data_IF_129134755743
#
_entry.id   IF_129134755743
#
_cell.length_a   1.000
_cell.length_b   1.000
_cell.length_c   1.000
_cell.angle_alpha   90.00
_cell.angle_beta   90.00
_cell.angle_gamma   90.00
#
_symmetry.space_group_name_H-M   'P 1'
#
loop_
_entity.id
_entity.type
_entity.pdbx_description
1 polymer ?
#
# COMPACT_ATOMS: atom_id res chain seq x y z
N UNK A 1 -4.14 16.13 -4.86
CA UNK A 1 -3.76 16.27 -3.77
C UNK A 1 -3.11 15.28 -2.96
N UNK A 2 -4.24 14.34 -2.85
CA UNK A 2 -4.71 12.81 -1.68
C UNK A 2 -3.26 11.91 -2.11
N UNK A 3 -3.63 11.72 -3.53
CA UNK A 3 -2.26 10.65 -3.86
C UNK A 3 -0.87 11.22 -3.65
N UNK A 4 -0.79 12.54 -3.81
CA UNK A 4 0.84 12.92 -3.64
C UNK A 4 1.00 12.97 -1.95
N UNK A 5 -0.26 13.48 -0.93
CA UNK A 5 0.32 12.76 0.49
C UNK A 5 0.31 11.53 1.13
N UNK A 6 -0.70 10.53 0.18
CA UNK A 6 -0.55 9.12 0.46
C UNK A 6 0.71 8.69 -0.03
N UNK A 7 1.81 8.98 -0.93
CA UNK A 7 2.69 8.49 -1.94
C UNK A 7 3.95 9.06 -0.40
N UNK A 8 3.69 10.16 -0.64
CA UNK A 8 4.51 10.70 0.82
C UNK A 8 4.96 10.02 2.08
N UNK A 9 3.82 9.71 2.94
CA UNK A 9 3.53 8.85 3.56
C UNK A 9 4.03 8.15 3.48
N UNK A 10 3.81 6.84 2.43
CA UNK A 10 4.35 5.68 2.08
C UNK A 10 5.63 5.30 1.83
N UNK A 11 6.50 6.65 1.14
CA UNK A 11 7.57 6.60 0.83
C UNK A 11 8.32 7.07 2.53
N UNK A 12 7.93 7.60 3.71
CA UNK A 12 8.30 7.38 4.68
C UNK A 12 8.50 6.55 5.64
N UNK A 13 6.98 6.03 5.10
CA UNK A 13 7.12 4.32 5.75
C UNK A 13 7.67 3.39 5.51
N UNK A 14 8.25 3.35 4.65
CA UNK A 14 8.90 2.66 3.51
C UNK A 14 10.58 2.90 3.79
N UNK A 15 11.23 4.39 3.94
CA UNK A 15 12.43 4.39 4.61
C UNK A 15 12.48 4.62 5.84
N UNK A 16 11.29 4.09 6.76
CA UNK A 16 11.57 3.90 8.40
C UNK A 16 12.86 2.76 8.87
N UNK A 17 13.42 3.29 9.63
CA UNK A 17 14.82 1.63 10.59
C UNK A 17 14.02 0.76 10.85
N UNK A 18 12.91 0.72 11.18
CA UNK A 18 11.77 -0.57 11.44
C UNK A 18 11.75 -1.07 10.22
N UNK A 19 11.51 -0.71 9.42
CA UNK A 19 11.13 -1.68 7.86
C UNK A 19 12.40 -2.02 6.86
N UNK A 20 13.79 -1.59 7.29
CA UNK A 20 14.30 -1.52 6.44
C UNK A 20 15.15 -2.75 6.14
N UNK A 21 14.60 -3.97 7.07
CA UNK A 21 15.06 -5.32 6.38
C UNK A 21 13.93 -6.18 5.94
N UNK A 22 12.73 -5.41 6.08
CA UNK A 22 11.49 -6.21 5.40
C UNK A 22 11.52 -6.30 3.91
N UNK A 23 11.79 -7.11 2.91
CA UNK A 23 11.77 -6.82 1.80
C UNK A 23 10.04 -6.55 1.02
N UNK A 24 9.84 -5.45 1.01
CA UNK A 24 8.75 -4.89 0.40
C UNK A 24 9.11 -4.29 -0.58
N UNK A 25 8.40 -5.37 -2.07
CA UNK A 25 7.88 -4.63 -3.23
C UNK A 25 7.18 -3.61 -3.76
N UNK A 26 7.78 -2.62 -3.42
CA UNK A 26 6.23 -1.46 -4.15
C UNK A 26 6.19 -1.25 -5.41
N UNK A 27 4.84 -1.37 -6.25
CA UNK A 27 3.86 -1.11 -7.28
C UNK A 27 3.55 -0.34 -7.20
N UNK A 28 3.33 0.84 -8.16
CA UNK A 28 2.68 1.64 -8.31
C UNK A 28 1.93 1.67 -9.93
N UNK A 29 0.18 1.40 -9.56
CA UNK A 29 -0.59 1.26 -10.78
C UNK A 29 -0.81 2.76 -10.65
N UNK A 30 -1.08 2.94 -12.14
CA UNK A 30 -2.12 4.72 -12.23
C UNK A 30 -2.97 3.77 -13.24
N UNK A 31 -4.01 4.02 -12.43
CA UNK A 31 -5.51 3.19 -12.80
C UNK A 31 -6.31 4.47 -13.79
N UNK A 32 -5.24 5.92 -14.41
CA UNK A 32 -5.98 6.92 -15.79
C UNK A 32 -4.93 5.75 -17.00
N UNK A 33 -4.38 5.12 -17.04
CA UNK A 33 -4.29 4.24 -17.98
C UNK A 33 -4.97 3.28 -18.25
N UNK A 34 -5.08 3.51 -19.79
CA UNK A 34 -6.08 2.43 -20.81
C UNK A 34 -6.11 0.54 -20.10
N UNK A 35 -4.70 0.40 -20.36
CA UNK A 35 -4.15 -0.88 -19.57
C UNK A 35 -5.08 -0.88 -18.36
N UNK A 36 -4.82 -0.33 -17.00
CA UNK A 36 -5.56 -0.91 -15.78
C UNK A 36 -6.75 0.17 -15.62
N UNK A 37 -7.64 0.18 -16.79
CA UNK A 37 -9.15 0.26 -17.13
C UNK A 37 -10.37 -0.70 -15.90
N UNK A 38 -9.74 -1.89 -15.61
CA UNK A 38 -10.34 -2.75 -14.61
C UNK A 38 -10.15 -2.22 -13.14
N UNK A 39 -9.16 -1.31 -12.54
CA UNK A 39 -9.05 -0.55 -11.51
C UNK A 39 -9.62 0.95 -11.52
N UNK A 40 -9.40 1.35 -12.89
CA UNK A 40 -10.39 2.79 -12.77
C UNK A 40 -11.58 2.39 -12.58
N UNK A 41 -12.74 1.14 -13.12
CA UNK A 41 -13.81 1.53 -12.97
C UNK A 41 -13.90 0.88 -11.20
N UNK A 42 -13.50 0.50 -10.51
CA UNK A 42 -13.36 -0.34 -9.07
C UNK A 42 -13.22 0.60 -8.00
N UNK A 43 -11.98 1.50 -8.50
CA UNK A 43 -11.46 2.37 -7.23
C UNK A 43 -11.42 4.39 -7.99
N UNK A 44 -12.31 4.56 -9.08
CA UNK A 44 -11.70 5.94 -9.50
C UNK A 44 -12.51 6.79 -8.72
N UNK A 45 -13.58 6.61 -7.31
CA UNK A 45 -13.62 7.77 -6.43
C UNK A 45 -12.54 7.47 -4.77
N UNK A 46 -12.13 6.36 -4.66
CA UNK A 46 -11.31 5.73 -3.54
C UNK A 46 -10.19 5.60 -3.82
N UNK A 47 -9.56 6.50 -4.62
CA UNK A 47 -7.61 6.74 -5.03
C UNK A 47 -7.59 7.97 -3.55
N UNK A 48 -6.54 7.52 -3.08
CA UNK A 48 -5.86 6.69 -3.03
C UNK A 48 -6.15 5.17 -2.51
N UNK A 49 -5.50 4.33 -2.97
CA UNK A 49 -5.63 3.06 -2.36
C UNK A 49 -4.54 1.70 -2.70
N UNK A 50 -4.21 1.42 -0.92
CA UNK A 50 -3.05 0.68 -1.65
C UNK A 50 -3.50 -0.97 -0.94
N UNK A 51 -2.97 -1.88 -1.37
CA UNK A 51 -2.82 -3.37 -1.32
C UNK A 51 -1.36 -3.69 -0.78
N UNK A 52 -2.08 -4.65 0.51
CA UNK A 52 -0.40 -5.04 1.14
C UNK A 52 -1.31 -6.65 0.60
N UNK A 53 -0.20 -7.45 -0.10
CA UNK A 53 -0.39 -8.61 -0.15
C UNK A 53 0.40 -9.11 0.25
N UNK A 54 0.83 -10.18 0.76
CA UNK A 54 1.22 -11.37 1.62
C UNK A 54 0.90 -13.07 1.35
N UNK A 55 2.99 -13.88 1.38
CA UNK A 55 2.39 -14.86 0.86
C UNK A 55 1.57 -15.92 2.03
N UNK A 56 0.62 -16.32 1.55
CA UNK A 56 -0.31 -17.29 2.49
C UNK A 56 -1.28 -16.24 2.86
N UNK A 57 -1.47 -15.36 2.93
CA UNK A 57 -2.81 -14.45 3.08
C UNK A 57 -4.09 -14.70 2.34
N UNK A 58 -5.28 -14.66 3.01
CA UNK A 58 -6.26 -15.36 2.43
C UNK A 58 -6.97 -14.20 1.64
N UNK A 59 -6.75 -13.19 2.24
CA UNK A 59 -7.56 -11.70 1.36
C UNK A 59 -6.49 -10.58 1.91
N UNK A 60 -5.87 -9.83 0.76
CA UNK A 60 -5.34 -8.64 0.72
C UNK A 60 -6.05 -7.35 2.10
N UNK A 61 -4.76 -7.18 2.59
CA UNK A 61 -5.25 -5.52 2.96
C UNK A 61 -5.25 -4.34 1.90
N UNK A 62 -6.36 -3.60 2.69
CA UNK A 62 -6.68 -2.48 1.38
C UNK A 62 -7.13 -1.42 2.74
N UNK A 63 -6.10 -0.53 2.02
CA UNK A 63 -6.08 1.01 2.95
C UNK A 63 -6.84 2.30 1.64
N UNK A 64 -7.72 2.48 1.94
CA UNK A 64 -8.22 3.63 1.07
C UNK A 64 -8.37 4.76 1.51
N UNK A 65 -8.58 5.81 0.42
CA UNK A 65 -8.43 7.67 1.04
C UNK A 65 -7.36 8.27 1.88
N UNK A 66 -6.88 7.54 3.26
CA UNK A 66 -6.02 8.18 3.96
C UNK A 66 -5.17 7.46 4.65
N UNK A 67 -4.31 7.31 4.43
CA UNK A 67 -2.93 6.47 4.38
C UNK A 67 -2.16 7.15 5.86
N UNK A 68 -2.16 6.03 6.96
CA UNK A 68 -1.89 6.33 8.54
C UNK A 68 -0.44 5.32 8.87
N UNK A 69 0.69 6.35 9.26
CA UNK A 69 2.27 6.10 9.25
C UNK A 69 2.30 4.33 9.96
N UNK A 70 2.16 4.73 11.42
CA UNK A 70 1.81 3.77 12.36
C UNK A 70 1.26 2.73 11.86
N UNK A 71 -0.45 3.03 11.39
CA UNK A 71 -0.90 1.48 11.11
C UNK A 71 -0.16 0.66 9.34
N UNK A 72 0.44 1.58 8.79
CA UNK A 72 0.96 0.91 8.05
C UNK A 72 2.62 0.18 8.05
N UNK A 73 3.81 0.84 9.41
CA UNK A 73 4.39 0.11 9.81
C UNK A 73 3.60 -0.98 10.50
N UNK A 74 2.95 -1.10 11.38
CA UNK A 74 2.34 -2.17 12.23
C UNK A 74 1.80 -3.30 11.25
N UNK A 75 1.35 -2.90 10.15
CA UNK A 75 0.81 -3.87 8.78
C UNK A 75 1.86 -4.51 7.88
N UNK A 76 3.05 -3.86 8.12
CA UNK A 76 3.85 -4.31 7.12
C UNK A 76 5.01 -5.32 8.08
N UNK A 77 5.06 -4.86 9.40
CA UNK A 77 5.69 -5.88 10.37
C UNK A 77 4.92 -7.01 10.49
N UNK A 78 3.52 -6.66 10.55
CA UNK A 78 3.12 -7.86 10.50
C UNK A 78 3.33 -9.39 9.50
N UNK A 79 4.15 -9.18 8.66
CA UNK A 79 4.35 -9.96 7.95
C UNK A 79 6.06 -10.94 8.33
N UNK A 80 6.72 -10.26 9.38
CA UNK A 80 8.01 -10.85 9.74
C UNK A 80 7.23 -12.21 10.82
N UNK A 81 6.49 -11.93 11.35
CA UNK A 81 5.62 -13.46 12.39
C UNK A 81 4.96 -14.76 11.42
N UNK A 82 6.36 -15.29 10.71
CA UNK A 82 6.64 -16.73 10.78
C UNK A 82 7.52 -17.81 11.37
N UNK A 83 6.93 -17.82 12.38
CA UNK A 83 7.65 -19.12 13.15
C UNK A 83 8.60 -19.74 11.95
#
# INVERSE_FOLDING_TARGET
MLCTNAKGILQETLQSPELQNTPIELKTVDIMKKENAQWFDVYCYDVPVLHVDRPGQAKPVKFMHYFDKKKLTEEFLKGEKRI
#
